data_IF_134553844018
#
_entry.id   IF_134553844018
#
_cell.length_a   1.000
_cell.length_b   1.000
_cell.length_c   1.000
_cell.angle_alpha   90.00
_cell.angle_beta   90.00
_cell.angle_gamma   90.00
#
_symmetry.space_group_name_H-M   'P 1'
#
loop_
_entity.id
_entity.type
_entity.pdbx_description
1 polymer ?
#
# COMPACT_ATOMS: atom_id res chain seq x y z
N UNK A 1 27.91 21.51 19.04
CA UNK A 1 28.37 22.79 18.76
C UNK A 1 28.53 23.78 19.85
N UNK A 2 27.67 24.25 20.12
CA UNK A 2 27.37 25.90 20.89
C UNK A 2 28.42 25.49 22.03
N UNK A 3 28.25 24.43 22.94
CA UNK A 3 28.79 24.07 24.35
C UNK A 3 30.21 24.00 24.08
N UNK A 4 30.52 23.20 22.62
CA UNK A 4 32.00 23.33 22.12
C UNK A 4 32.75 24.57 22.01
N UNK A 5 32.25 25.15 21.25
CA UNK A 5 32.28 26.37 20.81
C UNK A 5 32.45 27.38 21.69
N UNK A 6 32.04 27.90 22.85
CA UNK A 6 32.28 28.79 23.95
C UNK A 6 33.03 28.65 24.33
N UNK A 7 34.03 27.68 25.08
CA UNK A 7 35.42 27.37 25.40
C UNK A 7 36.74 28.17 24.61
N UNK A 8 36.91 27.69 23.62
CA UNK A 8 37.59 28.28 22.36
C UNK A 8 37.26 29.75 22.10
N UNK A 9 35.80 30.43 21.96
CA UNK A 9 35.52 31.66 21.99
C UNK A 9 35.89 32.34 23.34
N UNK A 10 35.86 31.66 24.65
CA UNK A 10 36.00 32.36 25.60
C UNK A 10 37.59 32.60 26.04
N UNK A 11 38.61 31.53 25.31
CA UNK A 11 39.91 31.73 25.49
C UNK A 11 40.53 32.71 24.60
N UNK A 12 40.22 32.72 23.70
CA UNK A 12 40.59 33.11 22.35
C UNK A 12 40.09 35.21 22.88
N UNK A 13 38.89 35.56 23.29
CA UNK A 13 38.77 36.85 23.49
C UNK A 13 39.72 36.77 25.19
N UNK A 14 39.65 36.39 26.02
CA UNK A 14 40.49 36.60 27.26
C UNK A 14 41.64 36.80 26.62
N UNK A 15 42.57 36.32 25.96
CA UNK A 15 43.95 36.38 25.09
C UNK A 15 43.90 37.82 24.77
N UNK A 16 43.01 38.19 23.83
CA UNK A 16 42.90 39.63 23.23
C UNK A 16 42.49 40.73 24.52
N UNK A 17 41.99 40.83 25.77
CA UNK A 17 41.51 41.86 26.65
C UNK A 17 43.01 41.81 27.59
N UNK A 18 43.93 40.48 27.35
CA UNK A 18 45.11 40.36 28.38
C UNK A 18 45.93 41.33 27.56
N UNK A 19 45.82 41.27 26.50
CA UNK A 19 46.88 41.97 25.43
C UNK A 19 46.76 43.51 24.97
N UNK A 20 45.56 43.69 25.71
CA UNK A 20 45.02 45.53 25.54
C UNK A 20 44.97 45.39 27.19
N UNK A 21 45.12 45.03 27.94
CA UNK A 21 45.54 45.20 29.58
C UNK A 21 43.95 45.92 29.97
N UNK A 22 43.11 44.74 29.56
CA UNK A 22 41.51 45.48 29.84
C UNK A 22 41.53 44.44 30.40
N UNK A 23 40.49 44.48 32.58
CA UNK A 23 40.59 43.76 33.19
C UNK A 23 38.77 43.72 32.95
N UNK A 24 38.29 42.62 32.57
CA UNK A 24 36.60 42.16 32.21
C UNK A 24 35.90 42.39 32.96
N UNK A 25 35.00 43.39 32.90
CA UNK A 25 33.96 43.70 34.12
C UNK A 25 32.78 42.57 34.62
N UNK A 26 32.89 41.55 33.24
CA UNK A 26 32.05 40.36 33.39
C UNK A 26 32.83 38.74 33.22
N UNK A 27 32.44 37.93 33.60
CA UNK A 27 33.00 36.35 33.23
C UNK A 27 32.40 35.96 32.02
N UNK A 28 33.15 36.41 30.52
CA UNK A 28 32.39 35.82 29.80
C UNK A 28 32.14 34.86 29.17
N UNK A 29 32.86 33.88 30.16
CA UNK A 29 32.40 32.04 30.29
C UNK A 29 30.95 32.19 30.41
N UNK A 30 30.57 32.79 31.83
CA UNK A 30 29.41 32.55 32.67
C UNK A 30 28.33 32.94 31.62
N UNK A 31 28.87 34.11 30.91
CA UNK A 31 27.85 34.96 30.38
C UNK A 31 27.00 33.96 28.69
N UNK A 32 28.42 33.89 28.43
CA UNK A 32 28.23 32.69 27.11
C UNK A 32 27.56 31.61 27.53
N UNK A 33 27.49 31.16 28.58
CA UNK A 33 27.31 30.13 29.20
C UNK A 33 25.51 29.98 29.55
N UNK A 34 25.72 31.12 30.06
CA UNK A 34 24.01 31.77 30.37
C UNK A 34 23.25 31.80 28.99
N UNK A 35 23.61 32.17 28.28
CA UNK A 35 23.19 32.61 26.57
C UNK A 35 23.09 31.50 26.26
N UNK A 36 24.12 30.52 25.95
CA UNK A 36 23.45 29.11 25.16
C UNK A 36 22.79 28.33 25.79
N UNK A 37 22.72 28.03 27.68
CA UNK A 37 21.61 27.55 27.99
C UNK A 37 20.37 28.54 27.67
N UNK A 38 19.99 29.30 27.75
CA UNK A 38 18.89 30.00 27.42
C UNK A 38 18.49 29.55 26.00
N UNK A 39 19.26 29.63 25.13
CA UNK A 39 18.61 29.18 23.47
C UNK A 39 18.82 27.75 23.30
N UNK A 40 19.14 26.95 24.17
CA UNK A 40 19.29 25.19 24.43
C UNK A 40 17.51 24.97 24.89
N UNK A 41 17.23 25.67 26.38
CA UNK A 41 16.06 25.97 26.97
C UNK A 41 14.95 26.10 25.75
N UNK A 42 14.77 27.44 25.12
CA UNK A 42 13.94 27.71 24.77
C UNK A 42 14.04 26.77 23.26
N UNK A 43 14.85 26.27 22.36
CA UNK A 43 14.63 24.97 21.59
C UNK A 43 14.32 23.78 22.17
N UNK A 44 14.22 23.82 23.52
CA UNK A 44 13.57 22.58 23.87
C UNK A 44 12.05 22.63 24.05
N UNK A 45 11.79 23.89 24.55
CA UNK A 45 10.60 24.46 25.36
C UNK A 45 9.10 23.88 23.81
N UNK A 46 10.38 24.80 22.39
CA UNK A 46 9.28 24.77 21.44
C UNK A 46 9.55 23.13 21.13
N UNK A 47 10.88 22.52 21.23
CA UNK A 47 10.42 21.02 20.65
C UNK A 47 9.08 20.10 21.66
N UNK A 48 9.01 20.55 22.61
CA UNK A 48 8.23 19.68 23.91
C UNK A 48 7.13 20.73 23.27
N UNK A 49 6.20 21.73 23.26
CA UNK A 49 5.34 22.66 22.80
C UNK A 49 4.85 22.11 21.50
N UNK A 50 5.43 21.37 20.59
CA UNK A 50 5.27 20.90 19.01
C UNK A 50 5.01 19.61 19.14
N UNK A 51 5.53 18.31 20.12
CA UNK A 51 5.15 17.29 20.35
C UNK A 51 4.19 17.05 20.94
N UNK A 52 3.91 17.67 22.01
CA UNK A 52 2.81 17.43 23.19
C UNK A 52 1.38 16.88 22.25
N UNK A 53 1.03 17.60 21.59
CA UNK A 53 -0.31 17.64 20.92
C UNK A 53 -0.57 16.35 20.28
N UNK A 54 0.87 15.77 19.54
CA UNK A 54 0.72 15.09 18.91
C UNK A 54 0.88 13.33 19.45
N UNK A 55 1.36 13.32 20.73
CA UNK A 55 1.59 12.30 21.83
C UNK A 55 0.20 11.86 21.48
N UNK A 56 -0.50 12.72 21.58
CA UNK A 56 -2.09 12.11 21.98
C UNK A 56 -2.66 11.35 20.42
N UNK A 57 -2.12 11.57 19.76
CA UNK A 57 -2.32 10.90 18.71
C UNK A 57 -2.55 9.59 18.38
N UNK A 58 -1.36 9.16 19.06
CA UNK A 58 -1.05 7.68 18.91
C UNK A 58 -1.95 6.69 19.82
N UNK A 59 -2.77 7.47 20.38
CA UNK A 59 -4.05 6.71 20.74
C UNK A 59 -5.08 7.02 20.27
N UNK A 60 -5.20 7.76 19.12
CA UNK A 60 -5.98 7.90 17.99
C UNK A 60 -6.13 7.15 16.54
N UNK A 61 -4.99 6.77 16.87
CA UNK A 61 -4.56 5.95 14.98
C UNK A 61 -4.78 5.33 15.01
N UNK A 62 -5.55 3.99 15.87
CA UNK A 62 -6.23 3.21 15.45
C UNK A 62 -7.47 3.30 14.98
N UNK A 63 -8.07 3.98 15.26
CA UNK A 63 -9.47 4.67 15.00
C UNK A 63 -9.64 5.47 13.85
N UNK A 64 -8.80 6.00 13.37
CA UNK A 64 -8.61 7.09 11.82
C UNK A 64 -8.76 5.96 11.12
N UNK A 65 -9.48 7.13 9.44
CA UNK A 65 -9.79 6.28 8.51
C UNK A 65 -8.35 6.62 8.01
N UNK A 66 -8.22 6.32 6.18
CA UNK A 66 -7.15 6.30 5.52
C UNK A 66 -6.49 7.61 5.28
N UNK A 67 -7.73 8.50 4.57
CA UNK A 67 -7.04 9.88 4.77
C UNK A 67 -6.15 10.85 5.98
N UNK A 68 -6.62 10.64 7.00
CA UNK A 68 -6.21 11.08 8.46
C UNK A 68 -4.92 10.44 8.67
N UNK A 69 -5.24 9.36 8.53
CA UNK A 69 -3.44 8.61 8.62
C UNK A 69 -2.56 9.69 7.87
N UNK A 70 -2.90 9.26 6.24
CA UNK A 70 -2.35 9.78 4.99
C UNK A 70 -2.00 11.66 5.65
N UNK A 71 -2.91 12.52 5.94
CA UNK A 71 -2.72 14.05 6.44
C UNK A 71 -1.52 13.96 8.03
N UNK A 72 -1.79 13.07 8.47
CA UNK A 72 -0.88 12.83 9.45
C UNK A 72 0.48 12.21 9.04
N UNK A 73 0.62 11.48 8.24
CA UNK A 73 1.84 10.86 7.96
C UNK A 73 2.91 12.59 6.83
N UNK A 74 1.94 12.91 6.48
CA UNK A 74 2.25 14.31 5.53
C UNK A 74 2.61 15.50 6.70
N UNK A 75 2.29 15.45 7.49
CA UNK A 75 2.15 16.38 8.80
C UNK A 75 3.64 16.26 9.50
N UNK A 76 3.90 14.35 9.91
CA UNK A 76 5.07 14.44 11.11
C UNK A 76 6.22 14.66 9.83
N UNK A 77 6.60 14.45 8.36
CA UNK A 77 7.65 14.37 7.45
C UNK A 77 7.64 15.74 7.13
N UNK A 78 6.96 17.00 7.66
CA UNK A 78 7.29 18.04 7.62
C UNK A 78 7.51 18.55 9.39
N UNK A 79 8.17 17.90 9.99
CA UNK A 79 8.40 18.08 10.98
C UNK A 79 9.82 19.22 11.17
N UNK A 80 9.91 19.86 12.20
CA UNK A 80 10.31 21.22 12.49
C UNK A 80 12.11 20.56 12.73
N UNK A 81 12.85 21.16 11.99
CA UNK A 81 14.47 20.56 12.11
C UNK A 81 14.95 21.22 13.65
N UNK A 82 13.96 22.12 14.59
CA UNK A 82 14.59 22.28 15.85
C UNK A 82 13.70 21.13 17.27
N UNK A 83 13.72 19.60 16.77
CA UNK A 83 13.34 18.85 17.19
C UNK A 83 14.40 18.58 18.22
N UNK A 84 14.78 17.91 19.24
CA UNK A 84 15.75 17.09 19.84
C UNK A 84 15.70 15.75 19.29
N UNK A 85 16.59 14.60 19.53
CA UNK A 85 16.88 13.70 18.64
C UNK A 85 16.04 12.87 19.41
N UNK A 86 15.83 13.06 20.67
CA UNK A 86 14.38 12.41 21.18
C UNK A 86 12.85 12.32 20.61
N UNK A 87 12.90 13.79 20.49
CA UNK A 87 11.94 13.80 20.05
C UNK A 87 11.48 13.29 18.77
N UNK A 88 12.21 13.48 17.91
CA UNK A 88 12.32 12.94 16.38
C UNK A 88 12.24 11.40 16.52
N UNK A 89 12.27 10.49 17.27
CA UNK A 89 12.60 9.12 17.44
C UNK A 89 10.80 8.71 18.19
N UNK A 90 10.27 9.53 18.61
CA UNK A 90 9.09 9.79 18.82
C UNK A 90 8.06 10.01 17.58
N UNK A 91 8.47 11.32 16.79
CA UNK A 91 7.94 11.08 15.55
C UNK A 91 8.19 10.32 14.64
N UNK A 92 9.42 9.36 14.89
CA UNK A 92 9.22 8.38 13.74
C UNK A 92 8.43 6.88 14.06
N UNK A 93 8.34 6.93 15.21
CA UNK A 93 7.21 6.23 16.17
C UNK A 93 6.03 6.17 15.47
N UNK A 94 5.74 7.61 15.87
CA UNK A 94 4.20 7.86 15.10
C UNK A 94 4.08 7.81 13.82
N UNK A 95 5.14 7.99 13.07
CA UNK A 95 4.71 8.35 11.53
C UNK A 95 4.77 6.24 10.85
N UNK A 96 5.67 5.75 12.11
CA UNK A 96 5.57 3.63 11.98
C UNK A 96 3.97 3.20 11.52
N UNK A 97 3.62 4.18 13.05
CA UNK A 97 2.49 3.59 13.32
C UNK A 97 1.37 3.84 12.69
N UNK A 98 1.27 5.23 12.12
CA UNK A 98 0.23 5.71 11.13
C UNK A 98 -0.11 4.66 9.95
N UNK A 99 1.56 4.96 9.15
CA UNK A 99 1.63 3.96 7.93
C UNK A 99 1.07 2.66 7.83
N UNK A 100 1.43 1.17 9.37
CA UNK A 100 0.75 1.04 9.35
C UNK A 100 -0.53 0.78 9.22
N UNK A 101 -1.49 1.47 9.56
CA UNK A 101 -2.31 1.49 9.93
C UNK A 101 -3.20 1.84 8.74
N UNK A 102 -2.73 2.92 7.58
CA UNK A 102 -3.07 3.32 6.38
C UNK A 102 -2.32 1.75 5.43
N UNK A 103 -1.56 0.96 5.75
CA UNK A 103 -1.60 0.20 4.96
C UNK A 103 -2.50 -1.54 5.27
N UNK A 104 -2.47 -1.31 6.76
CA UNK A 104 -4.04 -2.37 6.95
C UNK A 104 -4.97 -1.90 6.59
N UNK A 105 -5.52 -0.38 6.14
CA UNK A 105 -6.92 -0.49 5.97
C UNK A 105 -6.96 -0.07 4.21
N UNK A 106 -5.84 0.08 3.72
CA UNK A 106 -6.12 -0.54 2.21
C UNK A 106 -6.02 -1.98 1.69
N UNK A 107 -5.29 -2.88 2.49
CA UNK A 107 -5.32 -4.34 2.66
C UNK A 107 -6.64 -4.63 2.84
N UNK A 108 -7.45 -4.05 4.03
CA UNK A 108 -8.75 -4.54 4.25
C UNK A 108 -9.52 -4.15 3.30
N UNK A 109 -9.79 -2.97 2.41
CA UNK A 109 -9.99 -2.44 1.24
C UNK A 109 -10.29 -3.53 0.16
N UNK A 110 -8.39 -3.89 -0.38
CA UNK A 110 -8.96 -4.70 -1.00
C UNK A 110 -9.27 -6.34 -0.94
N UNK A 111 -8.69 -6.70 0.08
CA UNK A 111 -9.79 -8.11 0.41
C UNK A 111 -11.16 -8.00 0.36
N UNK A 112 -11.69 -6.70 0.93
CA UNK A 112 -13.36 -6.68 0.92
C UNK A 112 -13.55 -6.63 -0.76
N UNK A 113 -13.05 -5.89 -1.36
CA UNK A 113 -13.28 -5.95 -3.09
C UNK A 113 -13.56 -7.41 -3.95
N UNK A 114 -12.36 -7.86 -3.32
CA UNK A 114 -11.99 -9.50 -3.88
C UNK A 114 -12.58 -10.34 -3.21
N UNK A 115 -13.52 -10.11 -1.96
CA UNK A 115 -14.07 -11.08 -1.29
C UNK A 115 -15.65 -10.91 -2.06
N UNK A 116 -15.83 -9.60 -1.93
CA UNK A 116 -17.69 -8.90 -2.87
C UNK A 116 -17.18 -9.56 -4.52
N UNK A 117 -16.13 -9.71 -4.90
CA UNK A 117 -16.16 -9.99 -6.36
C UNK A 117 -16.30 -12.02 -6.88
N UNK A 118 -15.86 -12.40 -5.49
CA UNK A 118 -15.42 -13.88 -5.53
C UNK A 118 -17.03 -14.42 -4.53
N UNK A 119 -17.44 -13.84 -3.93
CA UNK A 119 -18.61 -14.58 -3.85
C UNK A 119 -19.92 -14.44 -4.67
N UNK A 120 -20.04 -13.93 -5.62
CA UNK A 120 -21.26 -14.85 -6.55
C UNK A 120 -20.82 -15.96 -7.19
N UNK A 121 -19.32 -16.04 -7.58
CA UNK A 121 -18.36 -17.22 -8.56
C UNK A 121 -18.87 -18.27 -7.50
N UNK A 122 -18.14 -18.06 -6.64
CA UNK A 122 -18.06 -19.37 -5.17
C UNK A 122 -19.76 -19.80 -4.97
N UNK A 123 -20.65 -18.94 -5.27
CA UNK A 123 -21.92 -19.27 -5.24
C UNK A 123 -22.53 -19.77 -6.25
N UNK A 124 -22.19 -20.47 -6.91
CA UNK A 124 -22.40 -21.04 -8.19
C UNK A 124 -22.24 -22.30 -8.07
N UNK A 125 -23.91 -23.20 -8.14
CA UNK A 125 -24.08 -24.40 -7.84
C UNK A 125 -24.61 -25.26 -8.91
N UNK A 126 -24.65 -24.57 -10.14
CA UNK A 126 -24.91 -25.34 -11.00
C UNK A 126 -24.32 -25.31 -12.77
N UNK A 127 -22.94 -25.16 -12.49
CA UNK A 127 -22.28 -24.26 -13.86
C UNK A 127 -22.80 -25.35 -15.01
N UNK A 128 -23.72 -26.39 -15.11
CA UNK A 128 -23.94 -27.03 -16.41
C UNK A 128 -25.13 -26.75 -16.72
N UNK A 129 -25.77 -26.18 -16.16
CA UNK A 129 -27.32 -24.97 -16.75
C UNK A 129 -27.23 -23.93 -17.38
N UNK A 130 -25.73 -22.87 -17.66
CA UNK A 130 -25.56 -22.02 -17.69
C UNK A 130 -25.80 -22.19 -19.24
N UNK A 131 -26.37 -20.70 -20.00
CA UNK A 131 -26.50 -20.11 -21.07
C UNK A 131 -25.02 -19.79 -21.50
N UNK A 132 -24.70 -19.62 -22.78
CA UNK A 132 -23.52 -19.37 -23.65
C UNK A 132 -23.15 -17.67 -23.40
N UNK A 133 -24.33 -16.88 -22.88
CA UNK A 133 -24.39 -15.51 -22.61
C UNK A 133 -23.88 -15.37 -21.14
N UNK A 134 -24.73 -16.01 -20.50
CA UNK A 134 -24.12 -16.03 -19.05
C UNK A 134 -22.49 -16.58 -18.43
N UNK A 135 -22.40 -17.99 -19.27
CA UNK A 135 -21.11 -18.20 -19.34
C UNK A 135 -19.99 -17.66 -19.70
N UNK A 136 -19.89 -16.76 -20.54
CA UNK A 136 -19.16 -15.54 -21.55
C UNK A 136 -18.81 -14.48 -20.24
N UNK A 137 -20.25 -13.89 -19.74
CA UNK A 137 -20.26 -12.94 -18.66
C UNK A 137 -19.60 -13.31 -17.49
N UNK A 138 -19.74 -14.57 -16.88
CA UNK A 138 -18.78 -14.69 -16.24
C UNK A 138 -17.31 -14.69 -16.60
N UNK A 139 -17.10 -15.81 -17.52
CA UNK A 139 -15.65 -15.74 -17.64
C UNK A 139 -14.92 -14.32 -17.54
N UNK A 140 -15.65 -13.40 -18.53
CA UNK A 140 -15.75 -12.12 -18.62
C UNK A 140 -14.97 -11.78 -17.01
N UNK A 141 -15.78 -11.55 -16.55
CA UNK A 141 -15.54 -11.22 -15.10
C UNK A 141 -14.55 -11.75 -14.19
N UNK A 142 -14.54 -12.89 -14.06
CA UNK A 142 -13.25 -14.25 -14.00
C UNK A 142 -11.84 -13.53 -14.64
N UNK A 143 -11.67 -12.87 -15.46
CA UNK A 143 -10.53 -12.87 -16.15
C UNK A 143 -9.76 -10.77 -15.96
N UNK A 144 -11.22 -10.26 -15.20
CA UNK A 144 -11.40 -8.79 -14.92
C UNK A 144 -11.54 -8.63 -13.36
N UNK A 145 -10.46 -9.14 -12.45
CA UNK A 145 -10.46 -8.96 -10.86
C UNK A 145 -10.18 -7.59 -10.60
N UNK A 146 -11.06 -7.25 -9.67
CA UNK A 146 -11.27 -5.65 -9.18
C UNK A 146 -9.30 -5.23 -8.59
N UNK A 147 -8.89 -6.27 -8.19
CA UNK A 147 -7.08 -5.89 -7.67
C UNK A 147 -6.22 -7.47 -8.27
N UNK A 148 -5.10 -6.97 -8.04
CA UNK A 148 -3.93 -8.10 -8.31
C UNK A 148 -4.65 -9.21 -7.05
N UNK A 149 -4.57 -10.77 -7.42
CA UNK A 149 -5.28 -11.34 -6.57
C UNK A 149 -3.80 -12.24 -5.94
N UNK A 150 -3.86 -12.66 -4.86
CA UNK A 150 -3.37 -13.39 -3.81
C UNK A 150 -3.23 -15.01 -4.52
N UNK A 151 -1.86 -15.73 -4.09
CA UNK A 151 -1.74 -17.08 -4.43
C UNK A 151 -3.07 -17.54 -4.44
N UNK A 152 -3.59 -17.85 -2.95
CA UNK A 152 -5.19 -18.53 -2.54
C UNK A 152 -6.12 -17.84 -2.84
N UNK A 153 -6.32 -16.82 -3.17
CA UNK A 153 -7.32 -16.06 -3.85
C UNK A 153 -7.63 -17.18 -5.52
N UNK A 154 -6.42 -17.14 -6.17
CA UNK A 154 -6.43 -17.85 -7.48
C UNK A 154 -6.55 -18.61 -7.41
N UNK A 155 -6.13 -19.95 -6.28
CA UNK A 155 -6.21 -21.17 -6.34
C UNK A 155 -8.25 -20.97 -5.92
N UNK A 156 -8.56 -20.62 -5.61
CA UNK A 156 -9.99 -20.54 -4.91
C UNK A 156 -10.66 -20.75 -6.17
N UNK A 157 -10.66 -19.88 -7.71
CA UNK A 157 -11.67 -19.56 -8.70
C UNK A 157 -11.11 -20.53 -9.33
N UNK A 158 -9.52 -21.12 -9.85
CA UNK A 158 -9.23 -21.78 -10.49
C UNK A 158 -9.77 -22.45 -11.06
N UNK A 159 -11.44 -23.48 -10.41
CA UNK A 159 -11.77 -24.84 -10.60
C UNK A 159 -12.68 -24.41 -11.21
N UNK A 160 -13.43 -22.79 -10.89
CA UNK A 160 -14.59 -22.27 -11.67
C UNK A 160 -14.35 -22.06 -13.23
N UNK A 161 -12.87 -21.35 -13.22
CA UNK A 161 -12.87 -20.95 -14.43
C UNK A 161 -12.35 -22.19 -15.69
N UNK A 162 -11.56 -23.62 -14.73
CA UNK A 162 -11.56 -24.78 -15.70
C UNK A 162 -13.21 -25.17 -15.78
N UNK A 163 -14.16 -25.45 -15.34
CA UNK A 163 -15.50 -25.44 -15.22
C UNK A 163 -16.09 -24.59 -16.36
N UNK A 164 -16.18 -23.16 -16.30
CA UNK A 164 -16.83 -22.29 -17.26
C UNK A 164 -15.71 -22.46 -18.59
N UNK A 165 -15.15 -22.60 -18.62
CA UNK A 165 -14.25 -23.07 -20.14
C UNK A 165 -14.70 -23.82 -20.71
N UNK A 166 -14.80 -25.24 -19.95
CA UNK A 166 -15.40 -26.64 -20.49
C UNK A 166 -17.00 -26.73 -21.21
N UNK A 167 -17.63 -25.64 -20.27
CA UNK A 167 -18.75 -25.79 -20.44
C UNK A 167 -19.09 -24.63 -21.62
N UNK A 168 -18.20 -23.75 -21.92
CA UNK A 168 -18.25 -23.05 -23.03
C UNK A 168 -18.00 -23.49 -23.98
N UNK A 169 -16.53 -25.11 -24.12
CA UNK A 169 -16.70 -25.24 -25.11
C UNK A 169 -17.11 -26.40 -25.21
N UNK A 170 -18.19 -27.32 -24.49
CA UNK A 170 -19.31 -27.95 -24.89
C UNK A 170 -20.73 -27.27 -26.04
N UNK A 171 -20.71 -26.10 -25.27
CA UNK A 171 -21.90 -25.11 -25.90
C UNK A 171 -21.81 -24.90 -27.24
N UNK A 172 -20.29 -24.58 -27.84
CA UNK A 172 -19.81 -24.42 -28.78
C UNK A 172 -19.91 -25.80 -29.90
N UNK A 173 -19.26 -27.19 -29.06
CA UNK A 173 -19.77 -28.00 -30.14
C UNK A 173 -21.18 -28.12 -30.03
N UNK A 174 -21.61 -28.49 -29.31
CA UNK A 174 -23.30 -28.84 -29.21
C UNK A 174 -23.96 -27.75 -30.22
N UNK A 175 -23.60 -26.73 -30.68
CA UNK A 175 -24.04 -26.04 -31.76
C UNK A 175 -23.40 -26.21 -32.84
N UNK A 176 -22.05 -26.56 -32.93
CA UNK A 176 -21.78 -27.34 -34.31
C UNK A 176 -22.53 -28.01 -34.48
N UNK A 177 -22.61 -29.11 -33.83
CA UNK A 177 -23.54 -30.68 -34.11
C UNK A 177 -24.77 -30.44 -34.61
N UNK A 178 -25.35 -29.47 -34.05
CA UNK A 178 -26.94 -28.90 -34.75
C UNK A 178 -27.00 -27.72 -35.60
N UNK A 179 -26.01 -27.49 -35.67
CA UNK A 179 -25.73 -26.54 -37.60
C UNK A 179 -25.64 -27.88 -38.19
N UNK A 180 -24.60 -29.02 -37.75
CA UNK A 180 -24.49 -29.94 -39.13
C UNK A 180 -25.54 -30.63 -39.44
N UNK A 181 -26.69 -31.26 -38.03
CA UNK A 181 -27.84 -31.85 -38.37
C UNK A 181 -28.76 -31.12 -39.04
N UNK A 182 -29.03 -29.88 -39.19
CA UNK A 182 -29.58 -29.04 -39.97
C UNK A 182 -28.88 -29.15 -41.27
N UNK A 183 -27.67 -29.29 -41.74
CA UNK A 183 -27.47 -29.31 -43.18
C UNK A 183 -28.36 -31.08 -43.86
N UNK A 184 -28.25 -30.44 -45.17
CA UNK A 184 -28.90 -31.62 -46.11
C UNK A 184 -28.27 -32.83 -45.86
N UNK A 185 -28.46 -34.05 -45.85
CA UNK A 185 -27.89 -35.36 -45.76
C UNK A 185 -26.82 -35.05 -46.56
N UNK A 186 -26.61 -35.36 -48.09
CA UNK A 186 -25.74 -35.19 -48.92
C UNK A 186 -24.19 -34.52 -48.44
N UNK A 187 -24.59 -33.07 -48.00
CA UNK A 187 -23.52 -32.42 -47.20
C UNK A 187 -23.12 -32.74 -45.80
N UNK A 188 -23.86 -33.46 -45.05
CA UNK A 188 -23.50 -34.39 -43.55
C UNK A 188 -22.76 -35.40 -44.58
N UNK A 189 -22.76 -36.01 -45.00
CA UNK A 189 -21.90 -37.26 -45.86
C UNK A 189 -20.59 -36.90 -46.85
N UNK A 190 -20.77 -35.77 -46.96
CA UNK A 190 -19.44 -34.90 -47.56
C UNK A 190 -18.71 -34.38 -46.38
N UNK A 191 -19.11 -33.98 -45.54
CA UNK A 191 -18.49 -33.43 -44.56
C UNK A 191 -17.78 -34.86 -43.63
N UNK A 192 -18.41 -35.90 -43.20
CA UNK A 192 -18.08 -37.19 -42.72
C UNK A 192 -16.78 -37.66 -43.60
N UNK A 193 -17.28 -38.37 -45.14
CA UNK A 193 -15.85 -38.47 -45.83
C UNK A 193 -14.71 -37.37 -45.53
N UNK A 194 -14.94 -36.26 -45.83
CA UNK A 194 -13.44 -35.08 -45.13
C UNK A 194 -12.72 -35.58 -44.21
N UNK A 195 -13.41 -35.87 -43.02
CA UNK A 195 -13.41 -35.63 -41.46
C UNK A 195 -12.70 -37.22 -41.48
N UNK A 196 -12.98 -38.32 -41.76
CA UNK A 196 -12.48 -39.60 -41.96
C UNK A 196 -11.18 -39.53 -42.90
N UNK A 197 -11.05 -39.16 -44.04
CA UNK A 197 -9.49 -38.40 -44.74
C UNK A 197 -8.93 -37.99 -43.98
N UNK A 198 -9.07 -37.10 -43.24
CA UNK A 198 -8.18 -36.49 -41.92
C UNK A 198 -8.02 -37.22 -41.00
N UNK A 199 -8.49 -37.99 -41.20
CA UNK A 199 -8.07 -38.95 -39.25
C UNK A 199 -7.06 -40.07 -39.57
N UNK A 200 -7.52 -40.19 -41.14
CA UNK A 200 -6.63 -41.71 -41.77
C UNK A 200 -5.19 -41.20 -42.43
N UNK A 201 -4.98 -39.94 -42.73
CA UNK A 201 -3.87 -39.22 -42.38
C UNK A 201 -2.96 -38.64 -41.56
N UNK A 202 -3.60 -38.88 -40.48
CA UNK A 202 -2.66 -38.10 -39.08
C UNK A 202 -2.95 -39.26 -37.75
N UNK A 203 -3.04 -40.93 -38.71
CA UNK A 203 -2.77 -41.95 -38.18
C UNK A 203 -1.39 -42.82 -38.83
#
# INVERSE_FOLDING_TARGET
MLQQQIPHQSIEFAVFLEAREIEPVWDLEVVYQAIATERIGALRRRSSEWLQPRLVLEKQIPQMDQNRCQLLERELAAAPLFLSAEDRQHIERLSNIARQRREELVERQRQAKVTAWQAPLLSLWDIGTLDLHTTEQLLRTLRSPPCELLQQERDAVEPILVSLTARLDQLSVDEIIGRIDRLPIWRQRELLAILSARLSDNA
#
